data_IF_710293546399
#
_entry.id   IF_710293546399
#
_cell.length_a   1.000
_cell.length_b   1.000
_cell.length_c   1.000
_cell.angle_alpha   90.00
_cell.angle_beta   90.00
_cell.angle_gamma   90.00
#
_symmetry.space_group_name_H-M   'P 1'
#
loop_
_entity.id
_entity.type
_entity.pdbx_description
1 polymer ?
#
# COMPACT_ATOMS: atom_id res chain seq x y z
N UNK A 1 -10.18 -0.52 -21.24
CA UNK A 1 -9.08 -0.91 -20.07
C UNK A 1 -9.30 -1.90 -19.35
N UNK A 2 -8.78 -3.25 -19.20
CA UNK A 2 -8.89 -4.08 -18.20
C UNK A 2 -8.11 -3.76 -16.82
N UNK A 3 -8.72 -3.88 -15.82
CA UNK A 3 -7.98 -3.98 -14.46
C UNK A 3 -7.54 -5.87 -14.32
N UNK A 4 -6.72 -5.73 -13.38
CA UNK A 4 -6.68 -7.46 -13.91
C UNK A 4 -6.34 -8.11 -14.79
N UNK A 5 -5.18 -7.37 -16.19
CA UNK A 5 -5.17 -8.15 -16.77
C UNK A 5 -3.48 -9.19 -16.44
N UNK A 6 -3.26 -10.48 -17.11
CA UNK A 6 -2.45 -11.08 -16.48
C UNK A 6 -0.91 -10.42 -17.16
N UNK A 7 0.19 -10.88 -16.68
CA UNK A 7 1.83 -10.31 -16.91
C UNK A 7 1.75 -10.77 -18.19
N UNK A 8 1.40 -11.87 -18.98
CA UNK A 8 1.62 -12.05 -19.69
C UNK A 8 1.42 -10.96 -21.12
N UNK A 9 -0.17 -10.61 -21.08
CA UNK A 9 -0.71 -9.70 -21.50
C UNK A 9 -0.31 -7.83 -21.15
N UNK A 10 0.19 -7.64 -20.56
CA UNK A 10 1.27 -6.59 -20.63
C UNK A 10 2.26 -7.04 -21.11
N UNK A 11 3.03 -7.95 -20.79
CA UNK A 11 4.60 -8.20 -21.61
C UNK A 11 4.17 -7.87 -23.19
N UNK A 12 2.99 -8.44 -23.73
CA UNK A 12 3.11 -8.69 -24.82
C UNK A 12 2.41 -7.02 -25.56
N UNK A 13 1.64 -6.26 -24.58
CA UNK A 13 1.27 -4.86 -24.87
C UNK A 13 2.65 -3.90 -24.65
N UNK A 14 3.62 -3.86 -23.89
CA UNK A 14 4.82 -3.44 -23.62
C UNK A 14 5.63 -3.65 -24.71
N UNK A 15 5.76 -4.61 -25.12
CA UNK A 15 6.93 -5.08 -26.52
C UNK A 15 5.91 -4.34 -27.69
N UNK A 16 4.79 -4.19 -28.23
CA UNK A 16 4.21 -3.57 -29.25
C UNK A 16 4.00 -2.27 -29.34
N UNK A 17 4.02 -1.55 -27.95
CA UNK A 17 3.79 0.06 -27.75
C UNK A 17 5.88 0.50 -27.84
N UNK A 18 6.48 -0.67 -27.68
CA UNK A 18 7.90 -0.44 -27.48
C UNK A 18 8.59 -0.71 -29.21
N UNK A 19 7.51 -0.75 -30.00
CA UNK A 19 7.75 -1.10 -31.08
C UNK A 19 8.52 -2.98 -31.46
N UNK A 20 8.53 -3.45 -31.11
CA UNK A 20 8.74 -5.03 -31.05
C UNK A 20 7.76 -5.68 -31.06
N UNK A 21 8.33 -7.16 -31.60
CA UNK A 21 7.00 -8.02 -31.63
C UNK A 21 6.49 -8.78 -30.45
N UNK A 22 5.03 -8.59 -30.54
CA UNK A 22 4.43 -9.13 -28.90
C UNK A 22 4.61 -10.13 -29.21
N UNK A 23 5.01 -11.03 -29.87
CA UNK A 23 5.37 -12.85 -29.64
C UNK A 23 6.46 -12.62 -28.74
N UNK A 24 6.56 -13.50 -27.42
CA UNK A 24 7.18 -13.65 -26.72
C UNK A 24 8.76 -14.58 -27.19
N UNK A 25 8.25 -15.50 -28.04
CA UNK A 25 9.34 -16.21 -28.90
C UNK A 25 10.42 -15.64 -29.70
N UNK A 26 9.85 -14.52 -29.94
CA UNK A 26 10.72 -13.55 -31.07
C UNK A 26 11.65 -12.89 -30.08
N UNK A 27 12.94 -12.88 -29.99
CA UNK A 27 14.17 -11.88 -29.03
C UNK A 27 13.83 -12.80 -28.02
N UNK A 28 13.87 -14.21 -27.83
CA UNK A 28 13.77 -14.56 -26.38
C UNK A 28 14.70 -14.14 -25.39
N UNK A 29 16.03 -13.88 -26.01
CA UNK A 29 17.17 -13.44 -24.96
C UNK A 29 17.05 -12.18 -24.63
N UNK A 30 16.22 -11.11 -24.85
CA UNK A 30 15.63 -10.21 -24.21
C UNK A 30 14.47 -9.91 -23.38
N UNK A 31 14.10 -11.54 -23.63
CA UNK A 31 12.58 -11.76 -22.52
C UNK A 31 12.98 -11.41 -21.30
N UNK A 32 13.68 -11.87 -20.58
CA UNK A 32 14.20 -11.39 -18.84
C UNK A 32 14.00 -10.39 -18.62
N UNK A 33 15.33 -9.27 -19.79
CA UNK A 33 15.06 -7.83 -19.44
C UNK A 33 13.74 -6.99 -19.67
N UNK A 34 12.65 -7.48 -20.28
CA UNK A 34 11.65 -7.55 -20.26
C UNK A 34 10.74 -6.96 -19.31
N UNK A 35 10.81 -8.32 -18.72
CA UNK A 35 10.02 -8.77 -17.18
C UNK A 35 10.72 -7.93 -16.52
N UNK A 36 11.65 -7.98 -16.12
CA UNK A 36 12.36 -7.38 -15.06
C UNK A 36 11.84 -5.71 -15.01
N UNK A 37 11.89 -5.14 -16.53
CA UNK A 37 11.71 -3.76 -16.24
C UNK A 37 10.27 -3.81 -16.36
N UNK A 38 9.41 -4.40 -16.53
CA UNK A 38 8.33 -4.36 -16.06
C UNK A 38 7.83 -4.41 -14.52
N UNK A 39 8.35 -5.08 -13.95
CA UNK A 39 8.47 -5.50 -12.89
C UNK A 39 8.79 -4.06 -11.59
N UNK A 40 10.20 -3.51 -12.27
CA UNK A 40 10.97 -2.59 -11.48
C UNK A 40 9.41 -0.91 -11.92
N UNK A 41 9.21 -0.95 -13.54
CA UNK A 41 8.07 -0.19 -13.64
C UNK A 41 6.82 -0.21 -12.79
N UNK A 42 6.07 -1.72 -12.32
CA UNK A 42 5.23 -1.58 -11.69
C UNK A 42 5.27 -1.34 -10.66
N UNK A 43 6.47 -1.69 -9.56
CA UNK A 43 6.75 -1.40 -8.43
C UNK A 43 7.08 0.00 -7.75
N UNK A 44 7.68 0.50 -8.93
CA UNK A 44 7.39 2.53 -8.87
C UNK A 44 6.30 3.03 -8.94
N UNK A 45 5.28 2.67 -9.93
CA UNK A 45 3.86 3.06 -10.42
C UNK A 45 3.48 2.34 -8.67
N UNK A 46 3.19 1.73 -8.32
CA UNK A 46 2.71 0.75 -7.11
C UNK A 46 2.96 1.88 -5.60
N UNK A 47 4.17 2.75 -6.05
CA UNK A 47 5.07 3.36 -4.56
C UNK A 47 4.42 4.77 -4.93
N UNK A 48 4.10 5.46 -5.98
CA UNK A 48 3.75 6.69 -6.48
C UNK A 48 2.62 7.31 -6.42
N UNK A 49 1.89 6.44 -6.12
CA UNK A 49 0.28 6.79 -5.88
C UNK A 49 -0.33 5.38 -4.93
N UNK A 50 -1.57 6.43 -4.10
CA UNK A 50 -1.94 5.33 -3.02
C UNK A 50 -3.66 5.29 -3.64
N UNK A 51 -3.46 3.89 -4.96
CA UNK A 51 -4.28 3.83 -5.51
C UNK A 51 -5.86 3.22 -4.38
N UNK A 52 -6.82 3.98 -4.84
CA UNK A 52 -7.60 3.43 -4.16
C UNK A 52 -8.50 1.66 -4.11
N UNK A 53 -8.62 1.28 -4.63
CA UNK A 53 -8.76 0.18 -5.32
C UNK A 53 -7.95 -1.11 -4.91
N UNK A 54 -6.54 -0.74 -4.24
CA UNK A 54 -5.54 -1.68 -3.53
C UNK A 54 -5.93 -1.54 -2.22
N UNK A 55 -6.54 -0.63 -1.69
CA UNK A 55 -7.30 -0.82 -0.02
C UNK A 55 -7.46 -2.25 0.30
N UNK A 56 -7.27 -2.56 0.97
CA UNK A 56 -7.27 -4.69 1.40
C UNK A 56 -7.47 -4.39 2.81
N UNK A 57 -8.78 -4.84 3.32
CA UNK A 57 -9.32 -5.28 4.63
C UNK A 57 -8.96 -6.89 5.35
N UNK A 58 -7.82 -7.14 5.63
CA UNK A 58 -7.15 -8.38 6.16
C UNK A 58 -8.54 -9.14 7.75
N UNK A 59 -8.40 -10.59 7.12
CA UNK A 59 -9.72 -11.00 7.97
C UNK A 59 -9.31 -10.95 9.35
N UNK A 60 -10.24 -11.02 10.49
CA UNK A 60 -9.80 -10.85 11.98
C UNK A 60 -9.18 -11.44 12.45
N UNK A 61 -8.30 -11.34 13.28
CA UNK A 61 -7.51 -11.73 14.13
C UNK A 61 -7.96 -11.35 15.81
N UNK A 62 -7.93 -13.04 16.17
CA UNK A 62 -8.74 -13.16 17.61
C UNK A 62 -7.06 -12.86 18.59
N UNK A 63 -7.68 -12.07 19.79
CA UNK A 63 -7.20 -11.97 20.42
C UNK A 63 -6.52 -12.97 21.59
N UNK A 64 -5.69 -13.28 21.80
CA UNK A 64 -5.44 -14.22 22.95
C UNK A 64 -5.03 -13.53 24.21
N UNK A 65 -5.40 -13.68 25.89
CA UNK A 65 -5.55 -13.04 26.90
C UNK A 65 -3.59 -12.81 27.13
N UNK A 66 -3.54 -12.05 27.35
CA UNK A 66 -1.96 -12.35 27.79
C UNK A 66 -0.57 -12.08 26.72
N UNK A 67 -0.89 -12.44 25.28
CA UNK A 67 -0.72 -12.27 24.20
C UNK A 67 -0.25 -11.24 23.81
N UNK A 68 0.79 -9.97 23.53
CA UNK A 68 1.37 -9.02 22.75
C UNK A 68 1.74 -8.80 21.61
N UNK A 69 2.12 -10.00 21.07
CA UNK A 69 2.86 -9.83 19.31
C UNK A 69 1.50 -10.75 18.75
N UNK A 70 1.54 -10.34 17.52
CA UNK A 70 0.75 -11.09 17.01
C UNK A 70 1.30 -10.92 15.28
N UNK A 71 1.45 -11.99 14.50
CA UNK A 71 2.22 -12.06 13.03
C UNK A 71 1.07 -11.06 12.62
N UNK A 72 1.90 -10.11 11.68
CA UNK A 72 1.22 -9.42 10.88
C UNK A 72 0.46 -9.77 9.35
N UNK A 73 -0.63 -9.44 9.20
CA UNK A 73 -1.31 -10.41 7.82
C UNK A 73 -0.80 -10.39 7.04
N UNK A 74 -0.84 -11.20 5.96
CA UNK A 74 0.33 -11.44 4.61
C UNK A 74 -1.20 -10.34 3.65
N UNK A 75 -0.64 -10.32 2.66
CA UNK A 75 -1.11 -9.29 1.50
C UNK A 75 -1.14 -8.13 1.89
N UNK A 76 -0.89 -7.41 3.02
CA UNK A 76 -1.03 -5.73 3.16
C UNK A 76 0.32 -5.39 3.31
N UNK A 77 1.00 -3.98 2.46
CA UNK A 77 2.18 -3.74 3.07
C UNK A 77 2.34 -2.94 3.64
N UNK A 78 3.62 -3.42 4.63
CA UNK A 78 3.87 -2.50 5.86
C UNK A 78 4.00 -1.54 5.92
N UNK A 79 4.72 -1.19 4.98
CA UNK A 79 5.63 0.16 4.57
C UNK A 79 4.37 1.40 4.40
N UNK A 80 3.30 1.12 4.25
CA UNK A 80 2.27 1.93 3.72
C UNK A 80 1.24 1.87 4.86
N UNK A 81 0.77 2.84 5.20
CA UNK A 81 -0.26 3.65 6.35
C UNK A 81 -1.18 2.25 6.60
N UNK A 82 -1.39 2.00 7.87
CA UNK A 82 -2.53 1.14 8.08
C UNK A 82 -3.32 1.41 9.60
N UNK A 83 -4.39 1.44 9.25
CA UNK A 83 -5.23 1.51 9.79
C UNK A 83 -5.65 0.41 10.73
N UNK A 84 -5.80 -0.04 12.37
CA UNK A 84 -6.00 -0.94 13.33
C UNK A 84 -6.99 -0.49 14.02
N UNK A 85 -8.34 -1.70 13.59
CA UNK A 85 -9.22 -1.17 14.78
C UNK A 85 -9.50 -2.44 15.89
N UNK A 86 -9.59 -2.42 17.18
CA UNK A 86 -10.32 -3.70 17.69
C UNK A 86 -11.95 -3.24 17.83
N UNK A 87 -12.18 -4.89 17.69
CA UNK A 87 -13.93 -4.54 17.96
C UNK A 87 -13.71 -5.26 19.17
N UNK A 88 -14.43 -4.80 20.13
CA UNK A 88 -14.70 -5.41 21.50
C UNK A 88 -16.15 -5.18 21.82
N UNK A 89 -17.23 -6.11 22.12
CA UNK A 89 -18.60 -6.08 22.18
C UNK A 89 -19.38 -5.69 21.58
N UNK A 90 -18.89 -6.03 19.62
CA UNK A 90 -19.28 -5.30 18.81
C UNK A 90 -19.37 -3.98 18.39
N UNK A 91 -17.91 -3.26 19.16
CA UNK A 91 -18.07 -2.49 19.34
C UNK A 91 -16.77 -2.01 18.36
N UNK A 92 -16.50 -1.27 17.08
CA UNK A 92 -15.07 -0.52 16.94
C UNK A 92 -14.29 0.43 17.68
N UNK A 93 -13.06 -0.18 17.86
CA UNK A 93 -12.30 1.00 19.11
C UNK A 93 -10.92 1.19 17.44
N UNK A 94 -10.59 2.30 17.56
CA UNK A 94 -9.67 2.72 16.31
C UNK A 94 -8.52 2.79 17.48
N UNK A 95 -7.72 1.91 16.75
CA UNK A 95 -6.15 1.86 17.99
C UNK A 95 -5.04 2.99 17.60
N UNK A 96 -4.40 3.58 18.15
CA UNK A 96 -2.94 4.90 18.02
C UNK A 96 -1.84 4.33 17.54
N UNK A 97 -1.58 4.48 16.54
CA UNK A 97 0.21 4.31 16.22
C UNK A 97 0.93 4.54 16.72
N UNK A 98 1.81 3.74 17.23
CA UNK A 98 3.04 4.05 18.08
C UNK A 98 2.82 3.79 19.75
N UNK A 99 4.38 3.14 20.13
CA UNK A 99 4.15 3.04 21.09
C UNK A 99 4.95 3.59 22.08
N UNK A 100 4.64 4.19 23.00
CA UNK A 100 5.95 5.31 23.49
C UNK A 100 6.68 4.49 24.97
N UNK A 101 7.61 4.83 25.09
CA UNK A 101 8.35 4.44 25.95
C UNK A 101 7.48 4.85 27.51
N UNK A 102 6.71 5.76 27.81
CA UNK A 102 5.88 6.14 28.97
C UNK A 102 4.33 5.36 28.72
N UNK A 103 3.97 5.07 27.38
CA UNK A 103 3.31 4.22 27.67
C UNK A 103 3.21 3.16 28.19
N UNK A 104 4.88 2.62 28.47
CA UNK A 104 4.95 1.28 29.21
C UNK A 104 5.35 1.13 30.54
N UNK A 105 5.43 2.51 30.62
CA UNK A 105 5.42 2.62 32.51
C UNK A 105 4.08 2.93 32.85
N UNK A 106 2.94 3.65 31.92
CA UNK A 106 1.49 3.80 32.83
C UNK A 106 1.26 2.39 32.59
N UNK A 107 1.14 1.37 31.99
CA UNK A 107 0.95 0.00 32.45
C UNK A 107 1.78 -1.01 32.18
N UNK A 108 1.85 -1.74 33.70
CA UNK A 108 3.09 -2.83 33.26
C UNK A 108 2.38 -3.79 32.57
N UNK A 109 3.47 -4.45 32.16
CA UNK A 109 2.98 -5.95 31.50
C UNK A 109 1.81 -6.69 31.66
N UNK A 110 1.71 -6.82 33.61
CA UNK A 110 0.93 -7.64 33.97
C UNK A 110 -0.42 -7.04 34.01
N UNK A 111 -0.52 -5.73 33.74
CA UNK A 111 -1.91 -4.53 33.54
C UNK A 111 -2.60 -4.78 32.53
N UNK A 112 -3.07 -5.93 32.34
CA UNK A 112 -4.25 -6.69 31.07
C UNK A 112 -5.34 -5.65 30.44
N UNK A 113 -5.73 -4.95 29.73
CA UNK A 113 -6.67 -4.25 29.37
C UNK A 113 -7.61 -4.34 28.41
N UNK A 114 -9.01 -4.52 28.34
CA UNK A 114 -9.73 -4.72 26.98
C UNK A 114 -10.26 -3.35 27.04
N UNK A 115 -10.61 -2.78 25.69
CA UNK A 115 -9.95 -3.01 24.39
C UNK A 115 -8.41 -2.43 24.51
N UNK A 116 -7.56 -2.84 23.86
CA UNK A 116 -6.04 -1.91 23.51
C UNK A 116 -6.42 -1.00 22.42
N UNK A 117 -5.21 -0.05 23.01
CA UNK A 117 -5.23 1.33 23.16
C UNK A 117 -4.35 1.73 22.05
N UNK A 118 -3.34 1.30 21.79
CA UNK A 118 -2.30 1.41 21.04
C UNK A 118 -1.98 -0.08 20.01
N UNK A 119 -1.23 0.19 18.89
CA UNK A 119 -0.29 -0.65 17.96
C UNK A 119 1.19 0.04 17.99
N UNK A 120 1.90 -0.81 17.40
CA UNK A 120 2.94 -0.52 16.85
C UNK A 120 3.36 -2.14 15.97
N UNK A 121 4.61 -1.56 14.72
CA UNK A 121 4.84 -2.35 14.22
C UNK A 121 6.44 -2.89 14.38
N UNK A 122 6.58 -4.31 13.99
CA UNK A 122 7.80 -4.63 14.56
C UNK A 122 8.40 -5.55 13.61
N UNK A 123 9.92 -5.41 13.15
CA UNK A 123 10.55 -6.83 12.95
C UNK A 123 11.14 -8.00 13.87
N UNK A 124 10.78 -9.21 13.52
CA UNK A 124 11.35 -10.15 14.26
C UNK A 124 12.90 -10.46 13.80
N UNK A 125 13.54 -10.69 14.80
CA UNK A 125 14.88 -11.49 14.01
C UNK A 125 15.18 -12.20 13.00
N UNK A 126 13.83 -12.99 12.50
CA UNK A 126 13.71 -13.94 11.45
C UNK A 126 13.16 -13.05 10.24
N UNK A 127 12.99 -11.55 10.37
CA UNK A 127 12.64 -10.71 9.02
C UNK A 127 11.14 -11.21 9.37
N UNK A 128 10.35 -11.48 9.99
CA UNK A 128 8.99 -11.63 9.98
C UNK A 128 8.19 -10.10 10.64
N UNK A 129 7.68 -9.60 10.24
CA UNK A 129 6.81 -8.53 10.73
C UNK A 129 5.51 -9.15 11.21
N UNK A 130 5.44 -8.22 12.97
CA UNK A 130 4.26 -8.34 13.43
C UNK A 130 4.15 -7.33 14.39
N UNK A 131 2.86 -7.30 14.08
CA UNK A 131 2.50 -5.78 15.55
C UNK A 131 1.76 -6.46 16.75
N UNK A 132 2.36 -5.10 17.60
CA UNK A 132 2.29 -5.50 19.15
C UNK A 132 0.93 -4.44 19.24
N UNK A 133 0.14 -5.19 20.48
CA UNK A 133 -0.61 -4.19 20.93
C UNK A 133 -0.61 -3.99 23.03
N UNK A 134 -0.75 -3.37 22.51
CA UNK A 134 -1.06 -2.21 24.17
C UNK A 134 -2.58 -1.33 24.56
N UNK A 135 -2.48 -1.45 25.52
CA UNK A 135 -2.27 -2.96 27.02
C UNK A 135 -2.40 -3.93 26.50
N UNK A 136 -1.62 -4.57 27.57
CA UNK A 136 -1.68 -6.31 26.73
C UNK A 136 -3.16 -6.73 27.19
N UNK A 137 -3.84 -7.59 26.14
CA UNK A 137 -5.19 -7.98 26.30
C UNK A 137 -5.36 -8.82 27.77
N UNK A 138 -6.53 -8.18 28.04
CA UNK A 138 -7.06 -9.26 29.07
C UNK A 138 -8.11 -10.42 29.43
N UNK A 139 -8.42 -10.84 27.62
CA UNK A 139 -9.39 -11.53 27.74
C UNK A 139 -9.27 -11.80 25.93
N UNK A 140 -10.19 -13.00 25.54
CA UNK A 140 -9.82 -13.53 24.60
C UNK A 140 -11.15 -13.07 23.90
N UNK A 141 -11.80 -12.15 24.00
CA UNK A 141 -13.03 -11.47 23.47
C UNK A 141 -13.01 -10.55 22.62
N UNK A 142 -11.76 -9.94 22.10
CA UNK A 142 -11.72 -8.90 21.83
C UNK A 142 -11.01 -9.05 19.35
N UNK A 143 -11.36 -8.64 18.65
CA UNK A 143 -10.83 -9.17 17.68
C UNK A 143 -10.36 -7.86 16.77
N UNK A 144 -9.06 -8.45 16.35
CA UNK A 144 -8.36 -7.17 15.46
C UNK A 144 -8.51 -7.28 14.20
N UNK A 145 -9.03 -6.24 13.23
CA UNK A 145 -9.33 -5.80 12.03
C UNK A 145 -7.97 -4.78 11.35
N UNK A 146 -7.10 -5.20 10.25
CA UNK A 146 -6.45 -3.99 9.88
C UNK A 146 -6.81 -4.30 8.54
N UNK A 147 -6.67 -2.40 8.22
CA UNK A 147 -6.84 -1.96 6.88
C UNK A 147 -5.67 -1.66 6.37
N UNK A 148 -5.35 -1.83 5.16
CA UNK A 148 -4.36 -1.26 4.47
C UNK A 148 -4.46 -0.92 2.77
N UNK A 149 -3.28 -0.95 2.99
CA UNK A 149 -2.71 -1.23 1.17
C UNK A 149 -2.03 -2.40 0.92
N UNK A 150 -3.18 -3.00 -0.02
CA UNK A 150 -2.51 -4.54 -0.65
C UNK A 150 -1.17 -4.64 -1.43
N UNK A 151 0.05 -5.46 -0.90
CA UNK A 151 0.91 -5.42 -1.54
C UNK A 151 1.10 -5.86 -2.79
N UNK A 152 1.62 -5.29 -3.61
CA UNK A 152 2.31 -5.54 -4.57
C UNK A 152 3.10 -6.63 -4.82
N UNK A 153 2.55 -8.04 -5.30
CA UNK A 153 3.37 -9.10 -5.81
C UNK A 153 4.01 -8.87 -6.70
N UNK A 154 5.44 -9.91 -6.68
CA UNK A 154 6.27 -9.87 -7.86
C UNK A 154 5.75 -10.60 -9.03
N UNK A 155 5.99 -9.89 -10.13
CA UNK A 155 5.19 -11.05 -11.14
C UNK A 155 6.24 -11.78 -11.66
N UNK A 156 6.28 -13.28 -12.46
CA UNK A 156 7.49 -13.80 -12.20
C UNK A 156 6.58 -14.62 -13.36
N UNK A 157 4.81 -15.49 -12.93
CA UNK A 157 5.12 -15.84 -14.19
C UNK A 157 3.72 -15.27 -15.17
N UNK A 158 3.94 -15.35 -16.67
CA UNK A 158 2.94 -15.13 -17.28
C UNK A 158 1.52 -14.78 -16.96
N UNK A 159 0.61 -15.55 -15.98
CA UNK A 159 -0.87 -16.12 -15.54
C UNK A 159 -0.27 -15.16 -14.27
N UNK A 160 0.06 -14.44 -13.56
CA UNK A 160 0.02 -13.48 -12.51
C UNK A 160 -0.22 -12.48 -13.01
N UNK A 161 -1.40 -11.84 -11.77
CA UNK A 161 -1.90 -10.59 -12.42
C UNK A 161 -1.61 -9.60 -12.07
N UNK A 162 -1.51 -8.68 -12.84
CA UNK A 162 -1.29 -7.23 -13.04
C UNK A 162 -2.41 -6.25 -12.07
N UNK A 163 -2.25 -5.50 -10.73
CA UNK A 163 -3.30 -5.37 -9.68
C UNK A 163 -3.33 -3.58 -10.15
N UNK A 164 -2.47 -3.41 -11.11
CA UNK A 164 -2.45 -1.67 -11.44
C UNK A 164 -2.86 -1.89 -13.30
N UNK A 165 -3.12 -0.65 -13.56
CA UNK A 165 -3.89 0.00 -14.77
C UNK A 165 -3.01 -0.66 -15.93
N UNK A 166 -3.02 -1.66 -16.45
CA UNK A 166 -2.43 -2.68 -17.36
C UNK A 166 -1.72 -2.10 -18.47
N UNK A 167 -2.29 -0.71 -19.35
CA UNK A 167 -1.76 0.37 -19.98
C UNK A 167 -1.00 1.03 -19.19
N UNK A 168 -1.20 2.14 -18.29
CA UNK A 168 -0.37 1.96 -17.35
C UNK A 168 1.18 1.90 -17.31
N UNK A 169 1.17 0.60 -16.72
CA UNK A 169 2.19 -0.10 -16.86
C UNK A 169 2.71 -0.32 -18.29
N UNK A 170 2.37 -0.89 -19.11
CA UNK A 170 3.00 -1.16 -20.37
C UNK A 170 3.71 0.39 -21.12
N UNK A 171 2.96 1.17 -20.92
CA UNK A 171 3.36 2.59 -21.68
C UNK A 171 4.63 3.08 -20.86
N UNK A 172 4.73 2.97 -19.52
CA UNK A 172 5.63 3.40 -19.17
C UNK A 172 7.66 2.31 -19.10
N UNK A 173 6.70 1.05 -19.00
CA UNK A 173 7.79 0.29 -19.61
C UNK A 173 8.45 -0.07 -20.85
N UNK A 174 7.14 0.50 -22.11
CA UNK A 174 7.54 0.40 -23.43
C UNK A 174 8.19 1.69 -23.27
N UNK A 175 8.41 2.61 -22.65
CA UNK A 175 9.36 4.12 -22.51
C UNK A 175 10.52 3.67 -22.26
N UNK A 176 10.67 3.01 -20.93
CA UNK A 176 12.40 2.40 -20.29
C UNK A 176 12.87 1.22 -21.42
N UNK A 177 12.14 0.30 -22.10
CA UNK A 177 12.31 -0.55 -23.26
C UNK A 177 13.04 0.60 -24.42
N UNK A 178 12.37 1.36 -24.83
CA UNK A 178 12.34 2.13 -26.13
C UNK A 178 13.44 3.40 -26.24
N UNK A 179 13.86 3.75 -24.82
CA UNK A 179 15.04 4.96 -24.58
C UNK A 179 16.13 4.84 -25.33
N UNK A 180 16.89 3.68 -25.15
CA UNK A 180 18.16 3.25 -25.44
C UNK A 180 18.07 3.04 -26.99
N UNK A 181 17.16 3.30 -27.80
CA UNK A 181 16.77 2.89 -29.23
C UNK A 181 16.40 4.32 -29.69
N UNK A 182 15.44 4.81 -29.22
CA UNK A 182 14.72 5.80 -30.29
C UNK A 182 14.52 6.46 -29.07
N UNK A 183 14.71 7.86 -29.59
CA UNK A 183 14.96 8.53 -28.13
C UNK A 183 13.05 9.35 -28.47
N UNK A 184 12.90 9.74 -29.67
CA UNK A 184 12.06 10.84 -29.71
C UNK A 184 10.83 9.90 -29.29
N UNK A 185 10.96 8.38 -30.16
CA UNK A 185 9.71 7.51 -29.10
C UNK A 185 9.06 7.29 -27.94
N UNK A 186 10.87 7.49 -27.25
CA UNK A 186 10.73 7.04 -25.68
C UNK A 186 9.86 8.38 -24.46
N UNK A 187 9.94 9.60 -25.42
CA UNK A 187 9.70 10.90 -25.22
C UNK A 187 8.16 11.28 -25.58
N UNK A 188 7.42 10.62 -26.47
CA UNK A 188 6.17 10.42 -27.00
C UNK A 188 5.22 9.36 -26.39
N UNK A 189 6.06 8.18 -25.68
CA UNK A 189 5.57 7.17 -24.90
C UNK A 189 5.30 7.60 -23.43
N UNK A 190 6.46 8.53 -22.58
CA UNK A 190 6.10 9.42 -21.33
C UNK A 190 5.38 10.24 -21.45
N UNK A 191 5.26 11.04 -22.61
CA UNK A 191 4.33 12.19 -22.30
C UNK A 191 2.53 11.42 -22.47
N UNK A 192 2.42 10.51 -23.05
CA UNK A 192 1.55 9.73 -23.22
C UNK A 192 1.18 8.87 -21.86
N UNK A 193 2.20 7.96 -21.34
CA UNK A 193 2.10 7.60 -19.77
C UNK A 193 1.93 8.74 -18.70
N UNK A 194 2.56 9.97 -19.07
CA UNK A 194 1.96 10.74 -17.96
C UNK A 194 0.45 11.37 -18.06
N UNK A 195 -0.09 11.85 -19.15
CA UNK A 195 -1.37 11.92 -19.28
C UNK A 195 -2.24 11.07 -19.02
N UNK A 196 -1.87 9.82 -19.29
CA UNK A 196 -2.87 8.57 -18.23
C UNK A 196 -3.20 8.73 -17.03
N UNK A 197 -2.15 8.83 -16.24
CA UNK A 197 -1.61 8.63 -14.93
C UNK A 197 -2.24 9.50 -14.12
N UNK A 198 -2.01 11.03 -15.23
CA UNK A 198 -2.90 12.11 -14.22
C UNK A 198 -4.36 12.00 -14.43
N UNK A 199 -4.99 11.44 -15.27
CA UNK A 199 -6.48 10.64 -16.10
C UNK A 199 -6.86 9.58 -14.88
N UNK A 200 -6.22 8.73 -14.55
CA UNK A 200 -6.30 7.61 -13.45
C UNK A 200 -6.23 8.14 -12.00
N UNK A 201 -5.49 9.27 -11.68
CA UNK A 201 -5.27 9.80 -10.44
C UNK A 201 -6.34 10.53 -10.59
N UNK A 202 -6.95 11.43 -11.43
CA UNK A 202 -8.13 12.60 -11.09
C UNK A 202 -9.44 11.44 -10.90
N UNK A 203 -9.25 10.63 -11.53
CA UNK A 203 -10.46 9.45 -11.10
C UNK A 203 -10.37 8.84 -10.44
N UNK A 204 -8.87 8.82 -9.66
CA UNK A 204 -9.43 7.65 -8.42
C UNK A 204 -9.27 8.64 -6.89
N UNK A 205 -9.02 9.88 -6.82
CA UNK A 205 -9.66 10.65 -5.83
C UNK A 205 -10.94 10.07 -5.23
N UNK A 206 -11.22 9.28 -3.95
CA UNK A 206 -12.01 9.59 -3.22
C UNK A 206 -12.53 10.65 -2.69
N UNK A 207 -14.02 10.97 -2.41
CA UNK A 207 -14.62 12.17 -1.97
C UNK A 207 -13.72 12.62 -0.41
N UNK A 208 -12.98 13.50 -0.74
CA UNK A 208 -12.18 14.20 0.43
C UNK A 208 -13.43 14.72 1.55
N UNK A 209 -14.06 13.75 2.00
CA UNK A 209 -14.40 14.31 3.26
C UNK A 209 -13.59 14.92 4.15
N UNK A 210 -13.77 15.96 4.21
CA UNK A 210 -13.01 16.60 5.59
C UNK A 210 -12.90 16.37 6.79
N UNK A 211 -11.48 15.52 7.11
CA UNK A 211 -11.69 14.96 7.92
C UNK A 211 -11.46 13.33 8.08
N UNK A 212 -11.29 12.97 6.77
CA UNK A 212 -11.55 11.30 6.48
C UNK A 212 -10.33 10.70 7.03
N UNK A 213 -8.52 11.82 6.60
CA UNK A 213 -7.32 11.36 6.68
C UNK A 213 -7.03 11.42 7.70
N UNK A 214 -6.95 12.47 9.02
CA UNK A 214 -7.03 12.38 10.61
C UNK A 214 -7.70 11.60 10.97
N UNK A 215 -9.21 11.41 11.02
CA UNK A 215 -9.64 10.05 11.64
C UNK A 215 -9.05 8.66 10.96
N UNK A 216 -8.38 8.51 9.71
CA UNK A 216 -7.85 7.11 9.56
C UNK A 216 -6.77 6.83 10.26
N UNK A 217 -6.34 8.17 10.71
CA UNK A 217 -4.43 7.95 11.03
C UNK A 217 -4.85 7.95 12.98
N UNK A 218 -6.27 8.20 13.43
CA UNK A 218 -6.26 8.26 15.10
C UNK A 218 -5.55 9.78 15.67
N UNK A 219 -5.46 10.66 14.53
CA UNK A 219 -4.91 11.84 14.91
C UNK A 219 -5.95 12.75 15.29
N UNK A 220 -5.70 13.58 17.06
CA UNK A 220 -6.27 14.31 17.34
C UNK A 220 -6.66 15.57 16.96
N UNK A 221 -8.31 16.19 16.47
CA UNK A 221 -8.56 16.80 15.78
C UNK A 221 -7.64 18.36 15.77
N UNK A 222 -7.04 18.38 17.50
CA UNK A 222 -5.37 19.69 17.02
C UNK A 222 -4.49 20.06 16.40
N UNK A 223 -4.13 18.11 15.53
CA UNK A 223 -3.21 18.06 14.70
C UNK A 223 -3.94 17.86 13.00
N UNK A 224 -5.05 17.85 12.99
CA UNK A 224 -5.65 18.37 11.78
C UNK A 224 -5.19 19.31 11.06
N UNK A 225 -4.70 20.55 11.44
CA UNK A 225 -4.46 21.36 10.52
C UNK A 225 -2.63 21.11 10.06
N UNK A 226 -1.49 20.79 10.56
CA UNK A 226 -0.64 20.65 10.73
C UNK A 226 -0.24 19.18 9.19
N UNK A 227 -0.92 18.28 8.65
CA UNK A 227 -1.16 17.34 7.87
C UNK A 227 -1.17 17.79 6.57
N UNK A 228 -2.03 19.71 6.44
CA UNK A 228 -2.51 20.19 5.03
C UNK A 228 -1.21 20.64 4.38
N UNK A 229 0.02 21.10 5.37
CA UNK A 229 0.54 21.66 4.86
C UNK A 229 0.61 23.19 5.00
N UNK A 230 -0.93 23.70 5.06
CA UNK A 230 -1.19 25.06 5.05
C UNK A 230 -1.03 25.44 6.37
N UNK A 231 0.41 26.08 6.51
CA UNK A 231 0.76 26.99 7.80
C UNK A 231 -0.53 28.02 7.79
N UNK A 232 -1.42 27.79 9.13
CA UNK A 232 -2.71 29.20 9.07
C UNK A 232 -1.66 29.99 10.00
N UNK A 233 -0.84 30.69 9.72
CA UNK A 233 -0.17 32.21 10.26
C UNK A 233 -1.29 32.92 10.85
N UNK A 234 -2.01 32.54 12.22
CA UNK A 234 -2.65 33.41 12.96
C UNK A 234 -2.21 34.88 13.31
N UNK A 235 -2.10 35.79 13.05
CA UNK A 235 -1.80 37.30 12.78
C UNK A 235 -2.97 37.78 14.09
N UNK A 236 -2.54 37.72 15.49
CA UNK A 236 -3.18 38.17 16.13
C UNK A 236 -3.30 39.20 16.27
N UNK A 237 -4.71 39.94 16.96
CA UNK A 237 -4.78 41.26 16.57
C UNK A 237 -4.77 41.59 18.71
#
# INVERSE_FOLDING_TARGET
>A
MALYSTFGDVLAMTRSEAGLSPDPAVGTAALERHKQTINRVYQQLYEKHDWSHLRYTAPRVQVQAGQRFYDFPAGINVNRAVEVMAWWANQPYPLTPGIEYRDRFAYRPENRVDPPQKFDLRATSAGVTQFELWPTPSGSTVQIEIVGTRAAPKLVNSIDIVLLDDYLVALYAAEALARPVNKDRADGLLAAALQHFQTLRGNDRLPETEGSTAMRLGIPDERRGLIRGKAVVRIGR
#
